data_IF_074362906380
#
_entry.id   IF_074362906380
#
_cell.length_a   1.000
_cell.length_b   1.000
_cell.length_c   1.000
_cell.angle_alpha   90.00
_cell.angle_beta   90.00
_cell.angle_gamma   90.00
#
_symmetry.space_group_name_H-M   'P 1'
#
loop_
_entity.id
_entity.type
_entity.pdbx_description
1 polymer ?
#
# COMPACT_ATOMS: atom_id res chain seq x y z
N UNK A 1 17.41 2.58 12.59
CA UNK A 1 16.64 1.60 12.30
C UNK A 1 17.25 1.02 10.71
N UNK A 2 16.65 1.95 9.87
CA UNK A 2 16.84 1.56 8.58
C UNK A 2 18.12 0.94 7.86
N UNK A 3 19.17 1.47 8.39
CA UNK A 3 20.48 1.20 8.02
C UNK A 3 20.04 -0.35 8.34
N UNK A 4 19.80 -1.08 9.76
CA UNK A 4 20.12 -2.46 9.47
C UNK A 4 18.83 -2.86 9.16
N UNK A 5 17.76 -2.39 8.87
CA UNK A 5 17.01 -3.04 7.83
C UNK A 5 17.27 -3.20 6.69
N UNK A 6 18.23 -2.23 6.01
CA UNK A 6 18.71 -2.43 4.30
C UNK A 6 19.69 -3.82 4.45
N UNK A 7 20.59 -3.95 5.21
CA UNK A 7 21.61 -4.42 5.65
C UNK A 7 20.77 -6.48 5.76
N UNK A 8 19.81 -6.13 6.41
CA UNK A 8 18.96 -7.42 6.59
C UNK A 8 18.19 -7.64 5.29
N UNK A 9 17.82 -6.98 4.85
CA UNK A 9 17.14 -6.85 3.47
C UNK A 9 18.37 -8.08 2.34
N UNK A 10 19.07 -7.04 2.72
CA UNK A 10 20.59 -8.04 1.70
C UNK A 10 20.53 -9.07 1.96
N UNK A 11 20.94 -9.19 3.38
CA UNK A 11 20.85 -11.30 2.85
C UNK A 11 20.21 -11.73 2.94
N UNK A 12 18.72 -11.40 3.09
CA UNK A 12 17.16 -11.88 2.23
C UNK A 12 17.23 -12.04 0.87
N UNK A 13 18.14 -10.74 0.21
CA UNK A 13 18.08 -11.11 -1.16
C UNK A 13 19.13 -12.07 -1.75
N UNK A 14 20.04 -12.16 -1.11
CA UNK A 14 20.63 -13.72 -1.33
C UNK A 14 19.88 -15.18 -1.70
N UNK A 15 18.70 -15.37 -1.18
CA UNK A 15 17.96 -16.14 -1.32
C UNK A 15 16.82 -16.23 -2.65
N UNK A 16 17.07 -15.01 -2.90
CA UNK A 16 16.67 -14.48 -4.64
C UNK A 16 16.68 -13.80 -5.65
N UNK A 17 16.89 -14.19 -6.47
CA UNK A 17 17.34 -13.94 -8.19
C UNK A 17 16.43 -12.47 -7.99
N UNK A 18 15.52 -12.36 -8.08
CA UNK A 18 14.24 -11.27 -8.91
C UNK A 18 14.55 -9.87 -6.98
N UNK A 19 14.96 -10.10 -5.45
CA UNK A 19 14.73 -8.96 -5.07
C UNK A 19 16.18 -8.23 -5.15
N UNK A 20 15.62 -7.00 -5.07
CA UNK A 20 16.73 -5.69 -5.18
C UNK A 20 16.59 -5.13 -4.34
N UNK A 21 17.71 -4.97 -3.23
CA UNK A 21 17.55 -3.80 -2.29
C UNK A 21 17.77 -2.24 -2.91
N UNK A 22 16.79 -1.16 -2.50
CA UNK A 22 17.70 -0.09 -2.42
C UNK A 22 17.56 1.04 -1.85
N UNK A 23 17.08 2.94 -1.81
CA UNK A 23 17.43 3.19 -1.02
C UNK A 23 17.11 3.15 0.09
N UNK A 24 17.21 3.36 1.49
CA UNK A 24 16.52 3.77 2.52
C UNK A 24 15.69 5.12 2.65
N UNK A 25 14.93 5.09 2.98
CA UNK A 25 13.99 6.70 3.03
C UNK A 25 13.65 6.87 4.61
N UNK A 26 13.26 8.04 4.93
CA UNK A 26 12.98 8.27 6.28
C UNK A 26 11.79 7.05 6.70
N UNK A 27 11.88 6.47 7.69
CA UNK A 27 11.10 5.11 8.02
C UNK A 27 10.86 4.04 7.13
N UNK A 28 11.68 4.05 6.35
CA UNK A 28 12.04 2.71 5.61
C UNK A 28 12.61 2.20 4.11
N UNK A 29 13.23 0.97 4.42
CA UNK A 29 14.01 0.84 2.72
C UNK A 29 12.76 0.23 1.99
N UNK A 30 13.21 0.41 0.65
CA UNK A 30 12.55 0.50 -0.98
C UNK A 30 13.59 -0.67 -0.93
N UNK A 31 12.44 -1.85 -1.90
CA UNK A 31 13.21 -2.43 -2.63
C UNK A 31 12.00 -3.17 -3.71
N UNK A 32 12.76 -3.90 -4.43
CA UNK A 32 11.61 -4.37 -5.56
C UNK A 32 12.34 -5.60 -5.96
N UNK A 33 11.09 -6.16 -6.48
CA UNK A 33 11.05 -7.73 -6.29
C UNK A 33 9.74 -8.48 -6.59
N UNK A 34 9.71 -9.58 -7.04
CA UNK A 34 8.15 -10.71 -7.21
C UNK A 34 7.50 -10.81 -5.61
N UNK A 35 6.17 -11.08 -5.79
CA UNK A 35 4.81 -11.20 -4.70
C UNK A 35 5.97 -12.85 -4.23
N UNK A 36 6.59 -13.63 -4.56
CA UNK A 36 7.56 -14.15 -4.09
C UNK A 36 8.41 -13.65 -2.72
N UNK A 37 9.26 -12.75 -3.26
CA UNK A 37 9.70 -11.96 -2.47
C UNK A 37 8.92 -11.16 -1.18
N UNK A 38 7.96 -10.45 -1.27
CA UNK A 38 7.32 -10.04 -0.48
C UNK A 38 7.00 -10.74 0.84
N UNK A 39 6.24 -12.40 0.56
CA UNK A 39 6.21 -13.27 1.19
C UNK A 39 7.63 -13.33 2.24
N UNK A 40 8.66 -13.86 1.23
CA UNK A 40 9.96 -14.04 1.91
C UNK A 40 10.69 -12.99 2.58
N UNK A 41 10.15 -11.45 2.43
CA UNK A 41 10.33 -10.77 3.56
C UNK A 41 9.58 -10.82 5.01
N UNK A 42 8.28 -10.78 4.61
CA UNK A 42 7.39 -10.93 6.15
C UNK A 42 7.97 -12.81 6.47
N UNK A 43 8.30 -13.52 5.90
CA UNK A 43 8.83 -14.87 6.98
C UNK A 43 10.18 -14.29 7.45
N UNK A 44 10.89 -13.76 7.60
CA UNK A 44 12.70 -13.46 7.42
C UNK A 44 12.79 -12.30 8.18
N UNK A 45 12.23 -11.37 7.95
CA UNK A 45 12.75 -10.29 8.85
C UNK A 45 12.51 -9.94 10.12
N UNK A 46 13.21 -9.95 11.13
CA UNK A 46 13.03 -9.75 12.45
C UNK A 46 13.13 -8.01 12.19
N UNK A 47 13.39 -6.97 11.94
CA UNK A 47 13.36 -5.24 11.64
C UNK A 47 12.20 -5.04 10.83
N UNK A 48 11.40 -5.09 10.12
CA UNK A 48 10.52 -4.59 9.05
C UNK A 48 9.39 -5.10 9.76
N UNK A 49 8.51 -3.56 10.46
CA UNK A 49 7.61 -3.54 10.78
C UNK A 49 6.03 -4.00 10.05
N UNK A 50 6.13 -3.78 9.12
CA UNK A 50 5.28 -3.59 7.82
C UNK A 50 6.24 -4.09 6.22
N UNK A 51 5.58 -4.51 5.36
CA UNK A 51 5.87 -5.15 4.36
C UNK A 51 5.03 -4.28 3.51
N UNK A 52 4.71 -3.64 2.59
CA UNK A 52 4.34 -2.73 1.53
C UNK A 52 4.26 -3.05 0.33
N UNK A 53 2.91 -3.28 -0.32
CA UNK A 53 3.30 -3.45 -1.46
C UNK A 53 3.11 -2.11 -2.59
N UNK A 54 3.86 -1.64 -3.62
CA UNK A 54 3.28 -0.94 -3.98
C UNK A 54 1.60 -0.61 -5.41
N UNK A 55 1.10 -1.05 -5.28
CA UNK A 55 -0.41 -0.82 -6.32
C UNK A 55 -0.21 0.41 -7.23
N UNK A 56 0.07 1.81 -6.59
CA UNK A 56 -0.11 2.62 -7.57
C UNK A 56 1.00 4.33 -7.02
N UNK A 57 1.27 4.89 -8.16
CA UNK A 57 2.17 5.73 -7.71
C UNK A 57 2.06 7.06 -9.11
N UNK A 58 1.33 8.39 -8.73
CA UNK A 58 1.35 9.00 -9.33
C UNK A 58 1.64 10.82 -8.74
N UNK A 59 1.53 11.56 -9.65
CA UNK A 59 1.49 13.17 -8.89
C UNK A 59 0.11 13.43 -8.72
N UNK A 60 -0.24 14.36 -7.81
CA UNK A 60 -2.14 14.79 -7.93
C UNK A 60 -1.72 16.32 -7.93
N UNK A 61 -2.49 16.99 -8.13
CA UNK A 61 -3.23 18.35 -7.82
C UNK A 61 -4.34 18.68 -7.19
N UNK A 62 -5.61 17.59 -7.05
CA UNK A 62 -6.10 17.63 -6.48
C UNK A 62 -7.19 16.58 -5.75
N UNK A 63 -8.04 16.15 -4.63
CA UNK A 63 -8.37 14.89 -4.29
C UNK A 63 -9.15 14.05 -5.64
N UNK A 64 -9.23 14.92 -6.86
CA UNK A 64 -10.15 13.44 -7.84
C UNK A 64 -8.96 12.82 -8.59
N UNK A 65 -7.75 13.46 -8.68
CA UNK A 65 -6.58 11.94 -9.13
C UNK A 65 -6.74 11.28 -8.16
N UNK A 66 -6.95 11.26 -7.13
CA UNK A 66 -6.34 10.35 -6.20
C UNK A 66 -7.60 9.20 -5.86
N UNK A 67 -8.72 9.53 -6.37
CA UNK A 67 -9.77 9.45 -6.15
C UNK A 67 -9.78 8.53 -7.70
N UNK A 68 -9.89 9.05 -8.73
CA UNK A 68 -9.46 8.41 -10.51
C UNK A 68 -8.68 7.11 -9.97
N UNK A 69 -6.87 7.38 -9.33
CA UNK A 69 -5.99 6.73 -9.63
C UNK A 69 -6.76 5.41 -8.69
N UNK A 70 -7.05 5.88 -7.52
CA UNK A 70 -7.66 4.95 -6.64
C UNK A 70 -8.39 3.57 -7.31
N UNK A 71 -9.42 4.06 -8.23
CA UNK A 71 -10.55 3.59 -9.22
C UNK A 71 -10.08 2.82 -10.45
N UNK A 72 -9.00 3.25 -10.42
CA UNK A 72 -8.22 2.67 -12.06
C UNK A 72 -7.52 1.35 -11.74
N UNK A 73 -7.14 0.85 -10.42
CA UNK A 73 -6.43 -0.18 -10.04
C UNK A 73 -7.48 -1.57 -9.64
N UNK A 74 -6.94 -2.40 -10.83
CA UNK A 74 -7.44 -3.87 -10.53
C UNK A 74 -7.19 -4.47 -9.00
N UNK A 75 -7.91 -4.01 -7.98
CA UNK A 75 -8.05 -4.45 -6.97
C UNK A 75 -8.55 -5.85 -6.76
N UNK A 76 -9.62 -6.06 -7.86
CA UNK A 76 -9.65 -7.67 -7.82
C UNK A 76 -8.69 -8.79 -7.94
N UNK A 77 -7.39 -8.57 -8.47
CA UNK A 77 -6.67 -9.12 -8.37
C UNK A 77 -6.06 -9.52 -7.86
N UNK A 78 -6.14 -8.50 -6.26
CA UNK A 78 -5.37 -9.12 -4.77
C UNK A 78 -6.69 -9.21 -3.58
N UNK A 79 -7.42 -9.41 -3.77
CA UNK A 79 -9.25 -9.41 -3.32
C UNK A 79 -9.90 -9.49 -3.56
N UNK A 80 -10.75 -10.32 -2.75
CA UNK A 80 -12.04 -10.69 -3.62
C UNK A 80 -13.55 -9.71 -2.82
N UNK A 81 -14.85 -9.02 -3.01
CA UNK A 81 -15.43 -8.62 -2.42
C UNK A 81 -15.94 -8.96 -1.01
N UNK A 82 -15.53 -10.06 -0.74
CA UNK A 82 -15.90 -10.96 0.65
C UNK A 82 -15.04 -10.44 1.97
N UNK A 83 -13.77 -10.05 1.23
CA UNK A 83 -12.93 -9.28 2.13
C UNK A 83 -13.64 -7.89 2.85
N UNK A 84 -12.78 -7.73 4.06
CA UNK A 84 -13.27 -6.47 4.93
C UNK A 84 -12.23 -5.34 4.34
N UNK A 85 -12.37 -4.23 3.81
CA UNK A 85 -11.00 -3.16 3.71
C UNK A 85 -11.20 -2.30 4.97
N UNK A 86 -9.84 -2.02 5.25
CA UNK A 86 -9.25 -0.76 5.77
C UNK A 86 -7.98 0.35 5.21
N UNK A 87 -8.49 1.54 5.20
CA UNK A 87 -7.76 2.48 4.13
C UNK A 87 -7.51 3.41 5.62
N UNK A 88 -5.33 3.67 5.82
CA UNK A 88 -5.15 4.24 6.55
C UNK A 88 -4.06 5.79 5.44
N UNK A 89 -4.55 6.47 5.83
CA UNK A 89 -3.63 7.97 5.20
C UNK A 89 -2.90 8.43 6.13
N UNK A 90 -1.45 8.76 5.59
CA UNK A 90 -0.69 9.50 5.77
C UNK A 90 0.29 10.54 5.03
N UNK A 91 0.53 12.08 5.54
CA UNK A 91 0.66 12.68 4.57
C UNK A 91 2.13 13.69 5.16
N UNK A 92 2.93 14.11 4.54
CA UNK A 92 4.07 14.39 4.96
C UNK A 92 4.12 16.01 3.73
N UNK A 93 4.06 17.34 4.37
CA UNK A 93 3.59 18.67 3.41
C UNK A 93 3.16 18.32 2.43
N UNK A 94 1.94 17.49 2.68
CA UNK A 94 0.65 17.33 1.76
C UNK A 94 -0.19 18.42 1.67
N UNK A 95 -0.46 19.39 0.00
CA UNK A 95 -1.50 20.36 -0.06
C UNK A 95 -3.08 20.05 0.32
N UNK A 96 -3.42 18.73 0.82
CA UNK A 96 -4.90 18.22 1.07
C UNK A 96 -5.08 18.88 2.34
N UNK A 97 -6.49 19.57 2.60
CA UNK A 97 -7.10 19.89 3.35
C UNK A 97 -7.62 19.19 4.91
N UNK A 98 -7.77 17.90 4.42
CA UNK A 98 -8.20 17.17 5.25
C UNK A 98 -8.04 15.49 5.03
N UNK A 99 -7.10 14.88 5.66
CA UNK A 99 -6.48 13.59 5.46
C UNK A 99 -7.74 12.58 5.48
N UNK A 100 -8.88 12.71 6.65
CA UNK A 100 -10.43 11.97 7.13
C UNK A 100 -11.13 11.90 5.33
N UNK A 101 -10.95 13.49 4.74
CA UNK A 101 -11.85 13.83 3.80
C UNK A 101 -11.14 12.27 2.38
N UNK A 102 -9.86 12.22 2.01
CA UNK A 102 -8.92 12.08 1.73
C UNK A 102 -8.99 10.26 1.70
N UNK A 103 -8.88 9.78 3.27
CA UNK A 103 -9.59 8.39 3.35
C UNK A 103 -11.11 7.89 2.72
N UNK A 104 -11.82 8.75 2.47
CA UNK A 104 -13.23 8.21 2.59
C UNK A 104 -12.99 8.13 0.81
N UNK A 105 -12.13 9.14 0.27
CA UNK A 105 -12.23 9.08 -1.29
C UNK A 105 -11.62 7.40 -1.90
N UNK A 106 -10.65 7.27 -1.21
CA UNK A 106 -9.95 6.03 -1.43
C UNK A 106 -10.76 5.02 -1.77
N UNK A 107 -11.48 5.03 -0.26
CA UNK A 107 -12.53 4.27 0.02
C UNK A 107 -13.61 4.11 -0.94
N UNK A 108 -14.18 5.04 -1.12
CA UNK A 108 -15.33 4.80 -2.33
C UNK A 108 -14.74 4.57 -3.65
N UNK A 109 -13.27 5.04 -4.01
CA UNK A 109 -13.28 4.60 -5.51
C UNK A 109 -12.84 2.81 -5.31
N UNK A 110 -11.97 2.43 -4.25
CA UNK A 110 -12.16 1.01 -4.25
C UNK A 110 -13.39 0.62 -4.04
N UNK A 111 -14.49 0.39 -3.38
CA UNK A 111 -15.95 0.59 -3.37
C UNK A 111 -16.60 0.31 -4.79
N UNK A 112 -16.65 1.21 -5.09
CA UNK A 112 -17.13 1.61 -6.72
C UNK A 112 -16.23 1.02 -7.70
N UNK A 113 -15.58 0.45 -7.83
CA UNK A 113 -14.66 0.02 -8.42
C UNK A 113 -14.80 -1.82 -8.45
N UNK A 114 -15.41 -2.20 -7.47
CA UNK A 114 -16.02 -3.42 -6.81
C UNK A 114 -17.47 -3.54 -7.61
N UNK A 115 -18.11 -2.60 -7.39
CA UNK A 115 -19.46 -2.32 -7.95
C UNK A 115 -19.90 -2.32 -9.05
N UNK A 116 -19.14 -1.69 -9.63
CA UNK A 116 -18.86 -1.45 -10.98
C UNK A 116 -18.62 -3.12 -11.77
N UNK A 117 -17.67 -3.85 -11.88
CA UNK A 117 -17.37 -5.19 -12.18
C UNK A 117 -18.34 -6.01 -11.08
N UNK A 118 -18.87 -6.07 -9.98
CA UNK A 118 -19.30 -7.50 -9.51
C UNK A 118 -20.64 -7.04 -9.08
N UNK A 119 -21.23 -5.79 -9.05
CA UNK A 119 -22.55 -5.31 -8.31
C UNK A 119 -22.46 -5.21 -7.13
N UNK A 120 -21.26 -5.51 -6.33
CA UNK A 120 -21.19 -5.50 -4.83
C UNK A 120 -20.52 -4.66 -3.85
N UNK A 121 -20.16 -4.32 -3.02
CA UNK A 121 -19.00 -3.79 -2.55
C UNK A 121 -18.18 -4.55 -1.51
N UNK A 122 -16.93 -4.58 -0.87
CA UNK A 122 -16.33 -4.62 0.31
C UNK A 122 -16.67 -3.70 1.58
N UNK A 123 -17.04 -4.72 2.32
CA UNK A 123 -17.51 -3.94 3.69
C UNK A 123 -15.72 -3.33 4.57
N UNK A 124 -16.05 -2.34 5.58
CA UNK A 124 -14.84 -1.84 6.01
C UNK A 124 -14.85 -2.36 7.76
N UNK A 125 -13.94 -2.95 8.05
CA UNK A 125 -13.57 -3.18 9.15
C UNK A 125 -12.98 -2.30 9.84
N UNK A 126 -12.60 -1.58 10.81
CA UNK A 126 -11.60 -0.27 11.78
C UNK A 126 -10.84 -1.17 12.26
N UNK A 127 -10.78 -2.19 12.80
CA UNK A 127 -10.57 -3.20 13.72
C UNK A 127 -9.37 -3.80 13.66
N UNK A 128 -10.39 -5.40 13.11
CA UNK A 128 -9.45 -6.36 12.37
C UNK A 128 -10.16 -6.80 10.40
N UNK A 129 -9.69 -5.73 10.11
CA UNK A 129 -9.72 -5.87 8.38
C UNK A 129 -8.88 -6.74 7.82
N UNK A 130 -9.54 -7.61 6.94
CA UNK A 130 -8.76 -8.56 6.13
C UNK A 130 -7.68 -7.92 5.32
N UNK A 131 -7.96 -7.03 4.62
CA UNK A 131 -7.00 -6.07 3.74
C UNK A 131 -6.91 -4.92 4.07
N UNK A 132 -5.44 -4.24 4.13
CA UNK A 132 -4.86 -2.88 4.67
C UNK A 132 -4.63 -2.46 3.59
N UNK A 133 -5.30 -0.93 2.76
CA UNK A 133 -4.37 -0.09 2.23
C UNK A 133 -4.03 1.30 2.88
N UNK A 134 -2.69 1.51 2.45
CA UNK A 134 -2.20 2.58 2.89
C UNK A 134 -1.71 3.54 2.01
N UNK A 135 -2.41 4.83 2.17
CA UNK A 135 -2.23 5.72 1.44
C UNK A 135 -1.05 6.86 2.14
N UNK A 136 -0.02 7.07 1.44
CA UNK A 136 1.30 7.91 1.47
C UNK A 136 0.77 9.21 0.49
N UNK A 137 1.04 10.64 1.25
CA UNK A 137 1.49 11.68 0.39
C UNK A 137 2.30 12.51 0.70
N UNK A 138 2.77 13.21 -0.52
CA UNK A 138 3.96 14.05 -0.13
C UNK A 138 3.41 14.91 -0.54
N UNK A 139 4.09 16.65 -0.52
CA UNK A 139 3.93 17.66 -1.45
C UNK A 139 2.95 17.75 -2.80
N UNK A 140 3.71 16.45 -3.45
CA UNK A 140 3.13 17.09 -5.02
C UNK A 140 2.80 15.13 -5.36
N UNK A 141 3.21 13.92 -4.42
CA UNK A 141 2.51 12.70 -5.17
C UNK A 141 1.68 12.08 -3.96
N UNK A 142 1.16 11.07 -4.58
CA UNK A 142 0.42 10.04 -3.69
C UNK A 142 0.99 8.83 -3.98
N UNK A 143 0.81 7.72 -2.86
CA UNK A 143 1.03 6.14 -3.58
C UNK A 143 0.44 5.17 -2.51
N UNK A 144 0.04 4.57 -3.11
CA UNK A 144 -0.82 3.70 -2.59
C UNK A 144 -0.12 2.25 -2.74
N UNK A 145 -0.31 1.66 -1.18
CA UNK A 145 -0.21 0.10 -1.04
C UNK A 145 -0.96 -0.57 -0.61
N UNK A 146 -1.02 -1.74 -0.57
CA UNK A 146 -1.97 -2.95 -0.14
C UNK A 146 -0.38 -3.21 0.92
N UNK A 147 -0.86 -3.52 2.36
CA UNK A 147 -0.44 -4.50 3.41
C UNK A 147 -0.23 -5.57 2.99
N UNK A 148 1.02 -6.34 3.28
CA UNK A 148 1.31 -7.92 3.10
C UNK A 148 1.20 -8.45 4.46
N UNK A 149 1.87 -7.52 5.38
CA UNK A 149 2.15 -8.02 7.35
C UNK A 149 0.91 -8.57 7.29
N UNK A 150 0.57 -9.18 8.32
CA UNK A 150 -0.48 -10.38 9.09
C UNK A 150 -1.83 -10.47 7.89
N UNK A 151 -1.29 -11.17 7.22
CA UNK A 151 -2.07 -11.70 6.33
C UNK A 151 -1.67 -13.15 6.39
#
# INVERSE_FOLDING_TARGET
MEAALAEELGEIALQSASLKVHNQVPGGVHCSGSLTDAYRINLHSRIASRVLLRIAHASYSNENDIYDLALAQPWEDWFSVHHTIRIDVTAIKSPLRSLEFTTLKIKDAICDRFREQFSERPSVDTKTPDMRIVGFFDARNFTLYLDTSGV
#
